data_IF_731420179008
#
_entry.id   IF_731420179008
#
_cell.length_a   1.000
_cell.length_b   1.000
_cell.length_c   1.000
_cell.angle_alpha   90.00
_cell.angle_beta   90.00
_cell.angle_gamma   90.00
#
_symmetry.space_group_name_H-M   'P 1'
#
loop_
_entity.id
_entity.type
_entity.pdbx_description
1 polymer ?
#
# COMPACT_ATOMS: atom_id res chain seq x y z
N UNK A 1 -4.08 22.07 -35.38
CA UNK A 1 -5.13 20.87 -33.65
C UNK A 1 -3.97 21.23 -32.78
N UNK A 2 -4.73 21.95 -31.30
CA UNK A 2 -3.85 22.47 -30.64
C UNK A 2 -3.70 21.76 -29.03
N UNK A 3 -3.11 20.54 -29.20
CA UNK A 3 -3.00 19.50 -28.08
C UNK A 3 -2.68 20.31 -26.86
N UNK A 4 -3.81 20.20 -26.11
CA UNK A 4 -3.91 20.99 -24.25
C UNK A 4 -3.18 20.37 -23.60
N UNK A 5 -1.92 21.78 -23.64
CA UNK A 5 -0.48 21.77 -22.52
C UNK A 5 -0.99 21.15 -21.32
N UNK A 6 -1.91 20.82 -20.93
CA UNK A 6 -2.15 20.25 -19.63
C UNK A 6 -2.22 18.65 -19.90
N UNK A 7 -2.11 18.02 -21.12
CA UNK A 7 -1.76 16.51 -21.47
C UNK A 7 -0.50 16.42 -21.18
N UNK A 8 0.72 17.40 -21.79
CA UNK A 8 1.90 16.85 -21.84
C UNK A 8 2.50 16.84 -20.01
N UNK A 9 1.84 17.51 -19.14
CA UNK A 9 2.28 17.97 -18.34
C UNK A 9 1.84 16.31 -17.22
N UNK A 10 0.74 16.03 -17.52
CA UNK A 10 0.33 14.40 -17.59
C UNK A 10 1.47 13.26 -16.93
N UNK A 11 1.07 12.87 -18.51
CA UNK A 11 2.05 11.82 -18.69
C UNK A 11 3.50 12.40 -18.17
N UNK A 12 4.21 13.35 -18.05
CA UNK A 12 5.51 13.08 -18.09
C UNK A 12 5.83 13.38 -16.51
N UNK A 13 4.84 14.27 -15.53
CA UNK A 13 4.91 14.64 -14.22
C UNK A 13 5.12 13.81 -13.70
N UNK A 14 3.96 12.84 -13.36
CA UNK A 14 3.93 12.18 -12.21
C UNK A 14 5.02 11.11 -11.81
N UNK A 15 5.33 10.02 -13.00
CA UNK A 15 6.20 9.28 -12.54
C UNK A 15 7.79 9.55 -12.44
N UNK A 16 8.14 10.80 -13.16
CA UNK A 16 9.36 11.53 -13.29
C UNK A 16 9.51 12.40 -12.71
N UNK A 17 8.68 13.17 -12.08
CA UNK A 17 8.87 14.30 -10.70
C UNK A 17 9.09 13.57 -9.84
N UNK A 18 8.24 12.68 -9.54
CA UNK A 18 8.69 12.09 -8.45
C UNK A 18 9.94 11.53 -8.05
N UNK A 19 9.92 11.13 -9.34
CA UNK A 19 11.58 10.47 -9.11
C UNK A 19 12.91 11.27 -9.53
N UNK A 20 12.74 12.96 -9.72
CA UNK A 20 13.36 14.06 -9.73
C UNK A 20 13.36 14.39 -8.40
N UNK A 21 12.37 14.78 -7.82
CA UNK A 21 12.20 15.30 -6.49
C UNK A 21 12.41 14.28 -5.24
N UNK A 22 12.44 12.48 -5.33
CA UNK A 22 12.89 11.77 -5.02
C UNK A 22 14.38 11.56 -4.73
N UNK A 23 15.23 12.32 -5.42
CA UNK A 23 16.62 12.90 -4.96
C UNK A 23 16.39 13.70 -4.70
N UNK A 24 16.26 14.89 -4.10
CA UNK A 24 16.04 16.40 -3.65
C UNK A 24 15.30 15.80 -2.15
N UNK A 25 16.27 16.23 -0.76
CA UNK A 25 15.92 15.83 0.49
C UNK A 25 14.53 17.08 1.37
N UNK A 26 13.48 16.58 0.33
CA UNK A 26 11.93 17.27 0.68
C UNK A 26 11.28 15.86 1.82
N UNK A 27 11.17 17.47 2.55
CA UNK A 27 10.46 16.52 3.94
C UNK A 27 9.55 15.92 3.37
N UNK A 28 9.13 14.57 3.98
CA UNK A 28 8.12 13.97 4.26
C UNK A 28 6.41 14.58 3.84
N UNK A 29 6.85 15.43 5.15
CA UNK A 29 5.39 16.25 5.25
C UNK A 29 5.11 17.23 3.87
N UNK A 30 5.66 17.25 2.62
CA UNK A 30 5.65 18.27 1.11
C UNK A 30 4.92 17.33 0.56
N UNK A 31 5.89 16.41 0.33
CA UNK A 31 5.53 15.06 -0.34
C UNK A 31 4.35 14.67 -0.02
N UNK A 32 3.87 14.15 1.37
CA UNK A 32 2.26 14.12 1.62
C UNK A 32 1.35 14.83 1.58
N UNK A 33 1.78 15.97 1.06
CA UNK A 33 0.62 16.81 0.94
C UNK A 33 0.10 16.83 -0.77
N UNK A 34 1.45 16.84 -1.29
CA UNK A 34 1.47 16.98 -2.62
C UNK A 34 0.80 15.22 -3.05
N UNK A 35 0.90 13.84 -2.55
CA UNK A 35 0.18 13.05 -2.75
C UNK A 35 -1.07 13.05 -2.43
N UNK A 36 -1.35 13.80 -1.12
CA UNK A 36 -2.92 13.92 -1.14
C UNK A 36 -3.55 14.87 -1.71
N UNK A 37 -3.21 15.88 -2.39
CA UNK A 37 -3.93 16.60 -3.20
C UNK A 37 -3.74 15.85 -4.82
N UNK A 38 -2.80 15.16 -5.12
CA UNK A 38 -2.95 14.42 -6.56
C UNK A 38 -4.13 13.00 -6.09
N UNK A 39 -3.96 12.92 -5.32
CA UNK A 39 -5.40 11.67 -4.45
C UNK A 39 -6.98 12.57 -4.44
N UNK A 40 -7.02 13.33 -3.84
CA UNK A 40 -8.19 14.13 -4.03
C UNK A 40 -8.26 14.62 -5.65
N UNK A 41 -7.29 15.04 -6.15
CA UNK A 41 -8.31 15.02 -7.78
C UNK A 41 -8.07 13.79 -8.50
N UNK A 42 -7.40 13.38 -8.16
CA UNK A 42 -7.83 11.81 -8.80
C UNK A 42 -8.86 10.58 -8.56
N UNK A 43 -9.31 10.80 -7.05
CA UNK A 43 -10.45 10.46 -6.70
C UNK A 43 -12.12 11.29 -7.54
N UNK A 44 -11.69 12.23 -7.92
CA UNK A 44 -12.75 12.71 -9.05
C UNK A 44 -12.89 12.08 -10.53
N UNK A 45 -11.84 11.58 -10.90
CA UNK A 45 -11.57 10.92 -12.93
C UNK A 45 -10.95 9.63 -12.64
N UNK A 46 -11.60 8.45 -12.40
CA UNK A 46 -11.37 7.37 -12.62
C UNK A 46 -9.68 6.75 -12.67
N UNK A 47 -9.04 7.07 -11.51
CA UNK A 47 -8.10 6.81 -11.58
C UNK A 47 -7.67 5.12 -10.49
N UNK A 48 -8.36 5.09 -10.25
CA UNK A 48 -8.66 3.54 -10.31
C UNK A 48 -7.79 2.63 -11.29
N UNK A 49 -8.55 2.45 -12.90
CA UNK A 49 -8.46 1.83 -13.89
C UNK A 49 -6.51 1.69 -13.68
N UNK A 50 -5.56 2.56 -13.38
CA UNK A 50 -4.34 2.44 -13.58
C UNK A 50 -4.29 1.53 -12.13
N UNK A 51 -4.77 1.13 -11.33
CA UNK A 51 -3.96 0.69 -10.18
C UNK A 51 -4.10 -1.24 -10.83
N UNK A 52 -5.06 -1.44 -11.99
CA UNK A 52 -5.37 -2.61 -12.58
C UNK A 52 -4.54 -2.50 -13.85
N UNK A 53 -3.30 -1.76 -14.22
CA UNK A 53 -2.43 -1.74 -14.58
C UNK A 53 -1.46 -2.61 -15.17
N UNK A 54 -0.96 -3.27 -16.22
CA UNK A 54 0.03 -4.17 -16.33
C UNK A 54 1.37 -3.71 -15.38
N UNK A 55 1.63 -2.49 -15.79
CA UNK A 55 2.35 -2.05 -15.05
C UNK A 55 2.63 -2.12 -13.33
N UNK A 56 1.50 -2.41 -12.81
CA UNK A 56 1.37 -2.53 -11.22
C UNK A 56 0.78 -3.96 -11.27
N UNK A 57 0.93 -5.11 -12.14
CA UNK A 57 0.71 -6.25 -11.67
C UNK A 57 1.72 -7.22 -11.49
N UNK A 58 2.86 -6.55 -11.52
CA UNK A 58 3.98 -7.31 -10.79
C UNK A 58 4.59 -7.30 -9.22
N UNK A 59 4.05 -5.95 -8.97
CA UNK A 59 4.02 -5.59 -7.41
C UNK A 59 2.76 -6.47 -6.38
N UNK A 60 1.63 -6.75 -7.38
CA UNK A 60 0.64 -7.22 -6.59
C UNK A 60 0.98 -8.53 -6.52
N UNK A 61 1.76 -9.27 -7.51
CA UNK A 61 1.66 -10.85 -8.16
C UNK A 61 2.56 -10.87 -6.65
N UNK A 62 4.17 -10.42 -6.66
CA UNK A 62 4.38 -10.29 -4.83
C UNK A 62 4.47 -10.14 -4.17
N UNK A 63 3.50 -8.81 -3.43
CA UNK A 63 2.71 -9.27 -2.51
C UNK A 63 1.68 -10.21 -2.41
N UNK A 64 0.97 -10.50 -2.79
CA UNK A 64 -0.50 -12.11 -2.98
C UNK A 64 0.73 -12.92 -2.18
N UNK A 65 2.23 -13.44 -3.23
CA UNK A 65 3.07 -14.63 -2.86
C UNK A 65 3.34 -14.61 -1.79
N UNK A 66 4.09 -13.36 -1.05
CA UNK A 66 4.19 -13.36 0.30
C UNK A 66 3.80 -13.45 1.40
N UNK A 67 2.21 -12.94 1.10
CA UNK A 67 1.02 -13.09 1.90
C UNK A 67 0.38 -14.34 2.20
N UNK A 68 0.11 -14.98 1.15
CA UNK A 68 0.05 -16.83 0.84
C UNK A 68 1.35 -17.50 1.78
N UNK A 69 2.81 -17.11 1.34
CA UNK A 69 3.76 -17.59 2.25
C UNK A 69 3.35 -17.42 3.41
N UNK A 70 2.90 -16.53 4.22
CA UNK A 70 2.98 -16.22 5.73
C UNK A 70 1.57 -16.77 5.82
N UNK A 71 0.74 -16.46 5.45
CA UNK A 71 -0.80 -16.56 6.06
C UNK A 71 -2.00 -17.23 4.86
N UNK A 72 -1.38 -18.17 4.11
CA UNK A 72 -2.35 -18.53 3.66
C UNK A 72 -3.75 -19.14 4.00
N UNK A 73 -3.63 -19.65 5.26
CA UNK A 73 -5.11 -20.46 5.99
C UNK A 73 -5.15 -19.36 6.97
N UNK A 74 -4.82 -18.05 7.04
CA UNK A 74 -4.83 -17.13 8.09
C UNK A 74 -5.34 -15.89 7.54
N UNK A 75 -6.17 -14.83 8.81
CA UNK A 75 -6.51 -13.58 8.66
C UNK A 75 -5.40 -12.62 8.10
N UNK A 76 -5.54 -11.80 6.71
CA UNK A 76 -5.14 -11.03 6.43
C UNK A 76 -6.11 -9.48 6.29
N UNK A 77 -5.30 -8.69 6.88
CA UNK A 77 -5.76 -7.20 6.87
C UNK A 77 -4.91 -6.43 6.35
N UNK A 78 -5.84 -5.67 5.06
CA UNK A 78 -5.10 -4.99 3.84
C UNK A 78 -5.63 -3.66 4.41
N UNK A 79 -4.57 -3.11 4.78
CA UNK A 79 -4.66 -1.43 5.06
C UNK A 79 -4.29 -0.39 4.33
N UNK A 80 -5.69 0.02 3.51
CA UNK A 80 -5.64 1.21 1.97
C UNK A 80 -5.96 0.14 1.24
N UNK A 81 -6.63 -1.16 1.16
CA UNK A 81 -7.20 -1.90 0.44
C UNK A 81 -7.86 -1.48 -1.15
N UNK A 82 -7.91 0.07 -1.18
CA UNK A 82 -8.69 0.66 -2.22
C UNK A 82 -10.05 -0.04 -2.71
N UNK A 83 -10.02 -0.64 -4.23
CA UNK A 83 -10.99 -1.41 -4.22
C UNK A 83 -10.94 -2.82 -4.27
N UNK A 84 -9.56 -3.37 -3.49
CA UNK A 84 -9.90 -4.75 -2.99
C UNK A 84 -9.25 -5.33 -4.49
N UNK A 85 -8.11 -4.85 -4.66
CA UNK A 85 -7.30 -5.57 -5.96
C UNK A 85 -6.33 -6.79 -5.61
N UNK A 86 -6.22 -6.37 -4.37
CA UNK A 86 -4.78 -7.85 -3.64
C UNK A 86 -5.49 -8.76 -2.96
N UNK A 87 -6.50 -8.96 -2.84
CA UNK A 87 -7.34 -10.03 -2.86
C UNK A 87 -7.87 -10.89 -3.86
N UNK A 88 -7.67 -10.41 -4.72
CA UNK A 88 -8.16 -11.09 -6.05
C UNK A 88 -7.37 -12.40 -6.32
N UNK A 89 -7.49 -13.42 -6.24
CA UNK A 89 -6.27 -14.35 -6.35
C UNK A 89 -5.56 -14.90 -5.38
N UNK A 90 -6.04 -13.92 -4.11
CA UNK A 90 -5.31 -14.25 -2.65
C UNK A 90 -5.81 -15.77 -1.66
N UNK A 91 -4.96 -16.57 -1.35
CA UNK A 91 -5.87 -17.66 -0.74
C UNK A 91 -5.75 -17.47 0.89
N UNK A 92 -6.51 -17.44 1.72
CA UNK A 92 -7.13 -17.03 2.93
C UNK A 92 -7.65 -17.44 3.61
N UNK A 93 -8.18 -17.39 4.72
CA UNK A 93 -9.54 -17.98 5.86
C UNK A 93 -9.93 -16.92 6.01
N UNK A 94 -9.74 -15.48 6.40
CA UNK A 94 -10.38 -14.51 6.22
C UNK A 94 -9.75 -13.60 5.58
N UNK A 95 -10.57 -12.23 5.14
CA UNK A 95 -9.59 -11.25 4.79
C UNK A 95 -10.67 -9.84 4.89
N UNK A 96 -9.43 -8.56 5.66
CA UNK A 96 -10.44 -7.81 5.80
C UNK A 96 -9.65 -6.49 4.84
N UNK A 97 -10.71 -5.65 4.27
CA UNK A 97 -10.62 -4.55 3.51
C UNK A 97 -10.79 -3.21 3.57
N UNK A 98 -9.57 -2.36 4.49
CA UNK A 98 -9.96 -0.85 5.33
C UNK A 98 -9.30 0.03 3.93
N UNK A 99 -10.56 0.60 3.43
CA UNK A 99 -10.13 2.05 3.43
C UNK A 99 -10.52 3.25 3.79
N UNK A 100 -10.12 4.32 4.14
CA UNK A 100 -10.89 5.74 4.24
C UNK A 100 -12.25 6.26 3.15
N UNK A 101 -11.57 6.12 1.51
CA UNK A 101 -12.40 6.08 0.69
C UNK A 101 -13.49 5.44 0.99
N UNK A 102 -14.87 6.28 0.70
CA UNK A 102 -15.90 5.39 0.97
C UNK A 102 -16.15 4.70 -0.60
N UNK A 103 -15.71 5.50 -1.91
CA UNK A 103 -15.64 5.19 -3.13
C UNK A 103 -14.82 3.78 -3.43
N UNK A 104 -13.83 4.03 -2.90
CA UNK A 104 -13.48 2.83 -3.15
C UNK A 104 -13.63 1.52 -2.55
N UNK A 105 -13.83 1.81 -1.23
CA UNK A 105 -14.87 0.50 -0.75
C UNK A 105 -16.39 0.11 -1.58
N UNK A 106 -17.14 1.27 -2.18
CA UNK A 106 -17.94 0.60 -2.83
C UNK A 106 -17.76 0.01 -3.82
N UNK A 107 -16.53 0.19 -4.79
CA UNK A 107 -16.10 -0.62 -5.79
C UNK A 107 -15.72 -2.09 -5.36
N UNK A 108 -15.34 -1.73 -4.29
CA UNK A 108 -14.61 -3.20 -3.40
C UNK A 108 -15.63 -4.50 -3.08
N UNK A 109 -16.94 -3.84 -2.53
CA UNK A 109 -18.13 -4.04 -1.90
C UNK A 109 -18.31 -5.86 -2.89
N UNK A 110 -18.62 -5.26 -4.18
CA UNK A 110 -19.20 -6.37 -4.96
C UNK A 110 -18.13 -7.73 -4.96
N UNK A 111 -16.93 -8.08 -4.29
CA UNK A 111 -16.27 -9.55 -3.74
C UNK A 111 -16.36 -9.87 -2.75
N UNK A 112 -17.06 -8.70 -2.09
CA UNK A 112 -17.60 -9.52 -0.52
C UNK A 112 -18.27 -10.72 -0.36
N UNK A 113 -17.74 -11.78 0.71
CA UNK A 113 -18.16 -13.07 0.53
C UNK A 113 -18.43 -13.21 2.46
N UNK A 114 -18.36 -14.30 2.46
CA UNK A 114 -18.31 -15.07 3.81
C UNK A 114 -17.27 -14.63 4.94
N UNK A 115 -16.29 -14.51 3.95
CA UNK A 115 -14.81 -14.73 4.45
C UNK A 115 -14.35 -13.41 3.58
N UNK A 116 -14.68 -12.83 3.04
CA UNK A 116 -14.02 -11.33 2.54
C UNK A 116 -14.88 -10.11 2.91
N UNK A 117 -14.52 -8.87 3.42
CA UNK A 117 -15.05 -7.69 4.23
C UNK A 117 -14.48 -6.78 3.64
N UNK A 118 -14.85 -5.51 3.16
CA UNK A 118 -14.60 -4.40 2.90
C UNK A 118 -15.06 -3.35 4.05
N UNK A 119 -14.30 -2.60 4.29
CA UNK A 119 -15.12 -1.31 5.42
C UNK A 119 -14.25 -0.50 5.20
N UNK A 120 -15.34 1.12 5.27
CA UNK A 120 -14.58 2.13 5.46
C UNK A 120 -14.05 2.35 6.71
N UNK A 121 -12.28 3.15 6.97
CA UNK A 121 -11.88 3.14 8.30
C UNK A 121 -10.73 3.93 7.83
N UNK A 122 -9.74 4.63 8.90
CA UNK A 122 -9.00 5.55 8.75
C UNK A 122 -7.81 4.67 9.66
N UNK A 123 -7.03 3.88 8.65
CA UNK A 123 -6.20 3.40 8.50
C UNK A 123 -5.17 3.08 10.41
N UNK A 124 -4.96 4.67 10.43
CA UNK A 124 -4.22 4.73 11.58
C UNK A 124 -4.94 4.40 13.22
N UNK A 125 -6.32 4.69 12.85
CA UNK A 125 -7.69 4.17 14.28
C UNK A 125 -7.69 2.57 14.37
N UNK A 126 -7.66 1.94 12.62
CA UNK A 126 -8.37 0.88 12.84
C UNK A 126 -8.33 -0.23 13.71
N UNK A 127 -9.21 -0.81 14.51
CA UNK A 127 -8.80 -1.81 15.01
C UNK A 127 -9.36 -3.34 14.47
N UNK A 128 -8.61 -4.50 14.12
CA UNK A 128 -9.51 -5.83 14.23
C UNK A 128 -10.08 -6.16 15.10
N UNK A 129 -11.40 -6.86 15.29
CA UNK A 129 -11.39 -7.97 16.18
C UNK A 129 -10.73 -8.61 16.48
N UNK A 130 -10.11 -9.73 15.37
CA UNK A 130 -9.06 -10.68 16.48
C UNK A 130 -8.10 -10.40 15.42
N UNK A 131 -6.77 -11.01 16.38
CA UNK A 131 -5.11 -11.03 16.03
C UNK A 131 -5.41 -11.11 14.47
N UNK A 132 -4.23 -10.06 13.57
CA UNK A 132 -4.48 -10.62 11.88
C UNK A 132 -3.19 -11.46 12.19
N UNK A 133 -3.06 -12.49 10.77
CA UNK A 133 -1.59 -13.47 10.65
C UNK A 133 -0.93 -12.65 9.79
N UNK A 134 -1.45 -11.86 8.92
CA UNK A 134 -0.98 -10.82 7.93
C UNK A 134 -1.24 -9.26 7.83
N UNK A 135 -0.35 -8.44 7.88
CA UNK A 135 -0.96 -7.50 8.24
C UNK A 135 -0.26 -6.59 6.54
N UNK A 136 -1.11 -5.74 5.78
CA UNK A 136 -0.73 -5.23 4.17
C UNK A 136 -0.36 -4.11 4.43
N UNK A 137 0.67 -3.26 4.48
CA UNK A 137 0.29 -1.68 3.49
C UNK A 137 0.79 -1.95 2.17
N UNK A 138 0.22 -1.82 1.17
CA UNK A 138 0.32 -1.98 0.19
C UNK A 138 0.24 -0.25 -0.50
N UNK A 139 1.66 0.16 -1.07
CA UNK A 139 1.74 1.93 -1.73
C UNK A 139 0.50 2.83 -0.58
N UNK A 140 0.51 2.30 0.59
CA UNK A 140 -0.19 3.43 1.60
C UNK A 140 0.77 3.98 2.57
N UNK A 141 1.44 3.58 3.06
CA UNK A 141 2.03 4.01 4.52
C UNK A 141 2.85 5.80 3.77
N UNK A 142 2.67 6.36 2.92
CA UNK A 142 3.15 7.59 2.77
C UNK A 142 2.06 8.89 2.78
N UNK A 143 1.05 8.16 2.67
CA UNK A 143 -0.45 8.58 3.08
C UNK A 143 -0.76 8.97 4.67
N UNK A 144 -0.04 7.92 5.37
CA UNK A 144 -0.27 8.08 6.86
C UNK A 144 0.47 9.17 7.65
N UNK A 145 0.14 9.82 8.39
CA UNK A 145 0.49 11.09 9.52
C UNK A 145 1.98 10.55 9.73
N UNK A 146 1.83 9.30 10.69
CA UNK A 146 3.36 9.02 11.38
C UNK A 146 3.22 7.52 10.44
N UNK A 147 3.95 7.44 9.81
CA UNK A 147 3.96 5.78 9.40
C UNK A 147 4.70 4.83 10.25
N UNK A 148 5.49 5.02 10.75
CA UNK A 148 6.14 4.15 11.56
C UNK A 148 5.23 3.93 12.98
N UNK A 149 4.53 4.80 13.19
CA UNK A 149 3.92 4.24 14.85
C UNK A 149 2.61 3.66 14.09
N UNK A 150 2.44 4.17 12.95
CA UNK A 150 0.94 3.02 12.86
C UNK A 150 1.79 1.57 12.20
N UNK A 151 2.75 1.66 11.54
CA UNK A 151 3.30 -0.05 11.34
C UNK A 151 3.11 -0.78 12.73
N UNK A 152 4.09 0.02 14.14
CA UNK A 152 4.37 -0.40 15.33
C UNK A 152 2.86 -1.10 15.92
N UNK A 153 1.92 0.31 16.09
CA UNK A 153 0.65 -0.57 16.63
C UNK A 153 -0.06 -1.89 15.85
N UNK A 154 0.24 -2.40 14.46
CA UNK A 154 -0.19 -3.24 13.80
C UNK A 154 0.37 -4.26 14.30
N UNK A 155 1.63 -4.25 14.47
CA UNK A 155 2.93 -4.79 15.04
C UNK A 155 2.32 -5.63 16.40
N UNK A 156 2.30 -4.77 16.90
CA UNK A 156 1.97 -5.14 18.74
C UNK A 156 0.08 -6.01 18.55
N UNK A 157 -0.13 -5.91 17.77
CA UNK A 157 -1.87 -6.58 17.21
C UNK A 157 -1.59 -7.75 16.58
N UNK A 158 -0.28 -8.55 16.23
CA UNK A 158 -0.36 -9.37 15.00
C UNK A 158 -0.60 -10.39 16.33
N UNK A 159 -1.37 -11.62 15.26
CA UNK A 159 -1.25 -13.05 15.90
C UNK A 159 0.51 -13.38 16.41
N UNK A 160 0.54 -14.39 17.31
CA UNK A 160 1.98 -14.82 17.79
C UNK A 160 2.99 -15.05 16.61
N UNK A 161 2.57 -15.98 15.56
CA UNK A 161 3.66 -15.90 13.97
C UNK A 161 3.01 -14.64 12.35
N UNK A 162 2.41 -14.00 13.09
CA UNK A 162 1.86 -12.63 12.37
C UNK A 162 2.83 -12.08 12.11
N UNK A 163 2.68 -11.72 10.70
CA UNK A 163 3.85 -10.59 9.93
C UNK A 163 2.78 -9.67 9.27
N UNK A 164 4.26 -8.44 9.46
CA UNK A 164 3.87 -7.18 8.16
C UNK A 164 4.34 -7.02 7.08
N UNK A 165 3.39 -7.11 5.98
CA UNK A 165 3.95 -7.08 4.61
C UNK A 165 3.81 -5.61 4.08
N UNK A 166 5.21 -4.63 3.72
CA UNK A 166 4.77 -3.04 3.16
C UNK A 166 5.52 -3.45 1.81
N UNK A 167 4.80 -2.97 1.09
CA UNK A 167 5.17 -2.26 -0.06
C UNK A 167 5.22 -0.70 -0.20
N UNK A 168 6.49 -0.27 -1.16
CA UNK A 168 7.34 0.89 -1.06
C UNK A 168 7.54 1.25 -2.64
N UNK A 169 7.55 2.36 -3.19
CA UNK A 169 8.12 3.06 -4.58
C UNK A 169 9.88 3.17 -3.90
N UNK A 170 10.50 2.16 -4.61
CA UNK A 170 12.07 2.25 -3.82
C UNK A 170 12.50 3.56 -4.35
N UNK A 171 12.86 4.01 -5.49
CA UNK A 171 13.27 5.49 -5.59
C UNK A 171 13.61 6.43 -4.93
N UNK A 172 12.41 6.61 -3.88
CA UNK A 172 12.40 7.90 -3.21
C UNK A 172 13.41 7.52 -2.36
N UNK A 173 13.95 8.37 -1.48
CA UNK A 173 14.70 9.05 -0.36
C UNK A 173 13.85 8.52 0.75
N UNK A 174 13.24 9.10 0.87
CA UNK A 174 11.63 9.09 1.88
C UNK A 174 11.48 8.11 2.19
N UNK A 175 10.97 6.87 1.45
CA UNK A 175 10.64 5.80 1.45
C UNK A 175 12.13 4.70 2.28
N UNK A 176 13.27 4.82 1.83
CA UNK A 176 14.35 4.33 2.20
C UNK A 176 14.64 4.60 3.53
N UNK A 177 14.29 6.06 3.61
CA UNK A 177 14.35 6.45 4.97
C UNK A 177 13.26 5.73 6.06
N UNK A 178 12.17 5.68 5.46
CA UNK A 178 11.09 5.20 5.99
C UNK A 178 11.54 3.82 7.06
N UNK A 179 11.40 2.89 6.00
CA UNK A 179 12.18 1.34 5.68
C UNK A 179 13.27 1.27 6.68
N UNK A 180 14.31 1.94 6.79
CA UNK A 180 15.23 1.84 7.69
C UNK A 180 14.58 2.11 9.46
N UNK A 181 13.49 3.03 9.45
CA UNK A 181 12.92 3.13 10.52
C UNK A 181 12.07 2.56 11.25
N UNK A 182 11.59 1.53 9.87
CA UNK A 182 10.74 0.55 10.63
C UNK A 182 11.72 -1.22 11.24
N UNK A 183 12.93 -1.04 10.31
CA UNK A 183 13.85 -1.81 10.56
C UNK A 183 14.49 -1.70 11.53
N UNK A 184 14.57 -0.64 12.43
CA UNK A 184 15.02 -0.25 13.62
C UNK A 184 14.23 -0.75 14.96
N UNK A 185 12.78 -1.08 14.97
CA UNK A 185 11.93 -1.53 15.74
C UNK A 185 11.25 -3.12 15.17
N UNK A 186 11.37 -3.33 14.52
CA UNK A 186 11.18 -4.77 14.04
C UNK A 186 11.73 -5.41 12.91
N UNK A 187 11.78 -6.75 13.16
CA UNK A 187 12.68 -7.73 12.57
C UNK A 187 12.83 -7.86 11.12
N UNK A 188 13.25 -7.79 10.38
CA UNK A 188 13.38 -7.81 8.80
C UNK A 188 13.63 -9.65 8.49
N UNK A 189 12.30 -10.01 8.18
CA UNK A 189 12.57 -11.29 7.80
C UNK A 189 12.59 -11.35 5.79
N UNK A 190 12.27 -10.59 5.50
CA UNK A 190 12.68 -10.46 3.70
C UNK A 190 12.45 -9.22 2.90
N UNK A 191 12.84 -8.83 2.35
CA UNK A 191 13.13 -7.47 1.51
C UNK A 191 13.42 -8.12 -0.20
N UNK A 192 12.53 -7.90 -1.18
CA UNK A 192 12.77 -8.03 -2.54
C UNK A 192 12.34 -6.66 -3.22
N UNK A 193 13.56 -6.28 -4.13
CA UNK A 193 13.36 -5.31 -5.15
C UNK A 193 11.92 -6.03 -6.31
N UNK A 194 11.06 -5.25 -6.79
CA UNK A 194 10.11 -6.11 -7.95
C UNK A 194 10.46 -4.67 -8.86
N UNK A 195 10.61 -4.98 -10.06
CA UNK A 195 10.43 -4.01 -11.01
C UNK A 195 9.56 -4.19 -12.25
N UNK A 196 8.92 -3.47 -12.82
CA UNK A 196 7.94 -3.53 -14.42
C UNK A 196 8.41 -2.02 -14.69
N UNK A 197 9.10 -2.19 -15.98
CA UNK A 197 8.91 -1.32 -16.84
C UNK A 197 9.90 0.11 -16.17
N UNK A 198 9.94 0.91 -15.96
CA UNK A 198 10.44 2.13 -15.09
C UNK A 198 9.93 1.78 -13.46
N UNK A 199 8.90 1.59 -13.24
CA UNK A 199 8.92 1.46 -11.82
C UNK A 199 9.63 0.21 -10.87
N UNK A 200 9.73 0.75 -9.59
CA UNK A 200 10.37 -0.05 -9.02
C UNK A 200 9.96 0.33 -7.37
N UNK A 201 9.68 -0.87 -6.50
CA UNK A 201 9.37 -1.17 -5.49
C UNK A 201 10.25 -1.92 -4.97
N UNK A 202 10.26 -1.71 -3.35
CA UNK A 202 10.57 -2.88 -2.29
C UNK A 202 9.72 -3.24 -1.93
N UNK A 203 9.53 -4.45 -1.51
CA UNK A 203 8.66 -5.29 -0.73
C UNK A 203 8.99 -6.11 0.41
N UNK A 204 8.62 -5.58 1.48
CA UNK A 204 9.27 -5.87 2.36
C UNK A 204 7.83 -6.54 3.79
N UNK A 205 9.19 -8.07 4.21
CA UNK A 205 8.49 -8.44 5.56
C UNK A 205 8.76 -8.78 6.70
N UNK A 206 8.44 -7.73 7.60
CA UNK A 206 8.44 -7.72 9.03
C UNK A 206 7.69 -8.38 9.86
N UNK A 207 8.55 -8.91 10.82
CA UNK A 207 7.80 -9.32 12.60
C UNK A 207 7.98 -8.94 13.55
N UNK A 208 7.06 -9.23 14.79
CA UNK A 208 8.21 -8.34 16.22
C UNK A 208 8.91 -9.34 16.40
N UNK A 209 10.04 -8.65 17.34
CA UNK A 209 11.30 -8.84 18.09
C UNK A 209 10.64 -10.29 18.83
#
# INVERSE_FOLDING_TARGET
MKVPLRSWVRQLVAPRLVAQVAGLPVPLSLLRWWLLLDNLRENRRDSWGRLRGAEEAARYAEVRKLTEAYASDGFVLDVGCSQGILQEGLTYRRYLGVDRSAEAIRLAQPKSDDRTAFVVGDGPGFAPDEPPDAVVFNEVLYYLPDPVRVVQRYADRLSEQGVLIVSVYGHAWATRRLLRQIRARLDLVRSLPVRSGELYWIVAVFRCP
#
